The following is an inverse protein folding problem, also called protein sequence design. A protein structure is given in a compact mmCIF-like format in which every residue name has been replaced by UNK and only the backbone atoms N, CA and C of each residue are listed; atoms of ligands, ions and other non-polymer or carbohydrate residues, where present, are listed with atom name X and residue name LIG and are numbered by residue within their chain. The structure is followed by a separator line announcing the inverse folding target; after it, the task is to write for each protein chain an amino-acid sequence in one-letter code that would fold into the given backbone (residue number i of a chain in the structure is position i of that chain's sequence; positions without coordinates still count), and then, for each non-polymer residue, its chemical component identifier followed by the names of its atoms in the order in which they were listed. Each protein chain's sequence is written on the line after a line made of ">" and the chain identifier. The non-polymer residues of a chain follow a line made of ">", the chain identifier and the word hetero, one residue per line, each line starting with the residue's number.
data_IF_172844602133
#
_entry.id   IF_172844602133
#
_cell.length_a   1.000
_cell.length_b   1.000
_cell.length_c   1.000
_cell.angle_alpha   90.00
_cell.angle_beta   90.00
_cell.angle_gamma   90.00
#
_symmetry.space_group_name_H-M   'P 1'
#
loop_
_entity.id
_entity.type
_entity.pdbx_description
1 polymer ?
#
# COMPACT_ATOMS: atom_id res chain seq x y z
N UNK A 1 -45.67 42.86 15.69
CA UNK A 1 -45.60 42.80 17.03
C UNK A 1 -45.15 41.15 18.09
N UNK A 2 -44.40 41.13 18.51
CA UNK A 2 -43.43 41.22 19.20
C UNK A 2 -44.12 39.88 20.51
N UNK A 3 -43.65 38.95 21.00
CA UNK A 3 -42.50 39.39 21.71
C UNK A 3 -41.88 38.20 21.92
N UNK A 4 -40.29 37.66 22.29
CA UNK A 4 -39.50 36.83 22.25
C UNK A 4 -39.50 36.11 23.74
N UNK A 5 -39.84 34.84 23.50
CA UNK A 5 -38.70 33.86 24.91
C UNK A 5 -37.82 33.34 24.68
N UNK A 6 -36.39 34.08 25.22
CA UNK A 6 -34.65 32.89 24.95
C UNK A 6 -35.33 32.14 25.74
N UNK A 7 -34.66 30.66 25.57
CA UNK A 7 -34.63 29.69 26.07
C UNK A 7 -32.85 29.48 26.19
N UNK A 8 -32.14 29.99 27.63
CA UNK A 8 -30.96 30.00 27.37
C UNK A 8 -30.82 28.43 28.02
N UNK A 9 -29.79 27.53 27.13
CA UNK A 9 -29.70 26.14 27.35
C UNK A 9 -28.37 26.47 28.15
N UNK A 10 -28.81 26.21 29.97
CA UNK A 10 -27.47 26.39 30.33
C UNK A 10 -26.78 24.87 30.61
N UNK A 11 -25.81 24.75 30.38
CA UNK A 11 -24.43 23.58 30.18
C UNK A 11 -23.83 23.46 31.33
N UNK A 12 -24.61 22.11 32.17
CA UNK A 12 -23.24 21.60 33.25
C UNK A 12 -21.95 21.56 32.72
N UNK A 13 -21.28 22.07 33.44
CA UNK A 13 -19.81 21.45 32.93
C UNK A 13 -19.35 20.54 34.53
N UNK A 14 -19.50 19.10 34.68
CA UNK A 14 -19.17 17.97 35.39
C UNK A 14 -17.85 17.60 34.77
N UNK A 15 -16.71 18.29 35.75
CA UNK A 15 -15.45 18.28 35.84
C UNK A 15 -15.60 16.67 37.18
N UNK A 16 -15.44 15.48 36.51
CA UNK A 16 -14.89 14.30 37.99
C UNK A 16 -14.07 13.56 36.68
N UNK A 17 -12.60 13.12 36.43
CA UNK A 17 -12.13 12.93 37.83
C UNK A 17 -11.20 11.35 37.42
N UNK A 18 -10.06 11.34 36.38
CA UNK A 18 -9.36 10.20 36.12
C UNK A 18 -8.51 9.48 37.01
N UNK A 19 -8.61 8.57 38.09
CA UNK A 19 -8.27 7.50 39.18
C UNK A 19 -8.58 6.21 38.48
N UNK A 20 -8.23 5.31 37.51
CA UNK A 20 -7.35 3.92 37.36
C UNK A 20 -6.18 3.97 37.70
N UNK A 21 -5.66 3.42 38.85
CA UNK A 21 -4.67 2.35 38.88
C UNK A 21 -4.80 1.10 38.36
N UNK A 22 -3.58 0.95 37.30
CA UNK A 22 -3.35 -0.53 36.48
C UNK A 22 -1.67 -0.37 36.73
N UNK A 23 -1.25 -0.67 37.35
CA UNK A 23 0.63 -1.21 37.52
C UNK A 23 0.43 -1.96 36.23
N UNK A 24 1.61 -1.55 35.40
CA UNK A 24 2.35 -2.26 33.93
C UNK A 24 3.73 -1.83 33.91
N UNK A 25 4.57 -2.26 34.59
CA UNK A 25 5.98 -2.48 34.44
C UNK A 25 6.70 -1.51 33.67
N UNK A 26 7.26 -0.11 33.89
CA UNK A 26 8.10 0.63 33.82
C UNK A 26 9.44 -0.25 33.70
N UNK A 27 9.45 -0.22 32.23
CA UNK A 27 11.16 -0.51 32.19
C UNK A 27 12.06 0.82 31.99
N UNK A 28 12.31 1.44 33.72
CA UNK A 28 13.95 1.94 33.39
C UNK A 28 14.68 1.80 32.22
N UNK A 29 15.04 2.04 31.40
CA UNK A 29 16.16 1.89 30.70
C UNK A 29 17.12 3.05 30.67
N UNK A 30 18.36 3.48 31.67
CA UNK A 30 18.87 4.53 31.81
C UNK A 30 20.19 4.56 30.77
N UNK A 31 19.24 5.74 29.74
CA UNK A 31 20.27 6.33 28.97
C UNK A 31 21.80 6.44 29.29
N UNK A 32 22.43 5.79 28.45
CA UNK A 32 24.10 6.06 28.96
C UNK A 32 24.32 6.77 27.11
N UNK A 33 24.90 7.71 27.19
CA UNK A 33 25.34 8.16 26.11
C UNK A 33 26.48 8.19 26.43
N UNK A 34 27.60 7.01 25.55
CA UNK A 34 29.13 7.31 25.93
C UNK A 34 29.47 7.56 24.32
N UNK A 35 30.23 8.61 24.33
CA UNK A 35 30.77 8.89 22.99
C UNK A 35 32.07 7.97 22.42
N UNK A 36 32.20 7.33 21.03
CA UNK A 36 33.76 7.07 21.16
C UNK A 36 33.55 6.14 20.01
N UNK A 37 33.41 6.86 18.56
CA UNK A 37 34.50 6.59 17.48
C UNK A 37 34.59 5.33 16.79
N UNK A 38 34.23 5.36 15.27
CA UNK A 38 34.05 4.74 14.34
C UNK A 38 35.07 3.14 14.25
N UNK A 39 33.97 1.89 14.12
CA UNK A 39 34.77 0.62 13.41
C UNK A 39 34.01 0.01 12.69
N UNK A 40 34.17 0.36 11.42
CA UNK A 40 33.34 -0.39 9.90
C UNK A 40 33.71 -1.53 10.12
N UNK A 41 32.44 -2.27 10.74
CA UNK A 41 32.07 -3.60 10.96
C UNK A 41 31.27 -3.68 10.12
N UNK A 42 31.22 -3.96 8.83
CA UNK A 42 30.24 -4.30 7.45
C UNK A 42 29.44 -5.44 8.00
N UNK A 43 28.43 -5.19 8.96
CA UNK A 43 27.38 -5.75 8.43
C UNK A 43 26.78 -6.14 7.20
N UNK A 44 27.26 -7.40 6.96
CA UNK A 44 26.46 -8.52 6.62
C UNK A 44 24.98 -8.51 6.76
N UNK A 45 24.36 -7.79 5.57
CA UNK A 45 22.86 -8.10 5.60
C UNK A 45 22.51 -9.28 5.24
N UNK A 46 22.53 -10.07 6.09
CA UNK A 46 21.65 -11.78 6.06
C UNK A 46 20.33 -11.31 5.34
N UNK A 47 20.33 -11.54 3.52
CA UNK A 47 19.46 -11.97 3.25
C UNK A 47 18.56 -12.68 3.76
N UNK A 48 17.49 -12.47 5.09
CA UNK A 48 16.60 -12.94 5.40
C UNK A 48 15.78 -13.19 3.51
N UNK A 49 15.57 -14.57 3.87
CA UNK A 49 14.30 -15.08 2.64
C UNK A 49 12.79 -14.58 3.22
N UNK A 50 12.82 -13.15 3.13
CA UNK A 50 11.32 -12.27 3.13
C UNK A 50 10.26 -12.76 2.05
N UNK A 51 9.12 -13.84 2.25
CA UNK A 51 8.45 -14.34 1.87
C UNK A 51 8.05 -12.44 0.36
N UNK A 52 8.29 -12.79 -0.84
CA UNK A 52 7.63 -11.92 -1.98
C UNK A 52 7.00 -10.92 -1.73
N UNK A 53 8.08 -10.05 -1.17
CA UNK A 53 8.01 -8.50 -1.22
C UNK A 53 8.72 -7.77 -2.43
N UNK A 54 8.00 -7.61 -3.42
CA UNK A 54 8.40 -7.13 -4.58
C UNK A 54 9.33 -6.33 -4.87
N UNK A 55 10.81 -6.03 -5.48
CA UNK A 55 11.84 -5.36 -5.75
C UNK A 55 11.56 -4.32 -6.56
N UNK A 56 11.42 -3.46 -6.95
CA UNK A 56 10.73 -2.59 -7.56
C UNK A 56 11.51 -2.57 -9.01
N UNK A 57 13.17 -2.91 -8.78
CA UNK A 57 14.06 -3.01 -9.56
C UNK A 57 13.29 -4.21 -10.45
N UNK A 58 13.48 -5.06 -10.00
CA UNK A 58 13.29 -6.28 -10.37
C UNK A 58 11.62 -6.41 -11.02
N UNK A 59 10.60 -5.62 -10.67
CA UNK A 59 9.54 -5.56 -11.23
C UNK A 59 9.48 -4.26 -12.81
N UNK A 60 10.21 -3.29 -12.51
CA UNK A 60 11.24 -2.37 -13.72
C UNK A 60 11.63 -3.28 -14.77
N UNK A 61 12.10 -4.24 -14.41
CA UNK A 61 12.82 -5.58 -15.15
C UNK A 61 11.68 -6.15 -15.86
N UNK A 62 10.68 -6.94 -15.69
CA UNK A 62 9.85 -7.38 -15.28
C UNK A 62 8.72 -6.88 -16.62
N UNK A 63 8.13 -5.60 -16.16
CA UNK A 63 7.46 -4.29 -16.59
C UNK A 63 7.85 -4.71 -17.94
N UNK A 64 9.03 -4.23 -18.26
CA UNK A 64 9.87 -3.70 -19.48
C UNK A 64 9.32 -2.60 -20.43
N UNK A 65 8.44 -2.91 -21.69
CA UNK A 65 8.23 -2.05 -22.22
C UNK A 65 6.41 -1.32 -21.35
N UNK A 66 6.25 -1.39 -20.60
CA UNK A 66 4.87 -1.13 -19.82
C UNK A 66 5.22 0.17 -18.94
N UNK A 67 6.65 0.40 -18.44
CA UNK A 67 7.21 1.17 -18.32
C UNK A 67 8.44 2.01 -18.63
N UNK A 68 8.77 1.56 -20.10
CA UNK A 68 9.75 2.25 -20.51
C UNK A 68 9.93 3.68 -21.06
N UNK A 69 8.74 4.02 -21.00
CA UNK A 69 8.76 5.75 -21.24
C UNK A 69 8.83 6.20 -19.55
N UNK A 70 9.07 6.02 -18.82
CA UNK A 70 9.23 5.89 -17.37
C UNK A 70 10.13 5.93 -16.89
N UNK A 71 11.46 6.76 -17.07
CA UNK A 71 12.83 5.61 -16.81
C UNK A 71 13.28 6.21 -15.43
N UNK A 72 12.43 6.71 -13.91
CA UNK A 72 12.38 7.39 -13.30
C UNK A 72 11.88 7.08 -11.98
N UNK A 73 12.38 5.90 -11.57
CA UNK A 73 12.00 4.71 -10.95
C UNK A 73 11.98 5.58 -8.96
N UNK A 74 11.19 5.70 -8.38
CA UNK A 74 11.67 5.84 -6.96
C UNK A 74 10.12 4.71 -6.05
N UNK A 75 11.27 4.25 -4.94
CA UNK A 75 10.50 3.54 -3.95
C UNK A 75 10.01 4.00 -2.70
N UNK A 76 8.76 3.97 -2.34
CA UNK A 76 8.26 4.52 -1.48
C UNK A 76 6.97 3.71 -0.32
N UNK A 77 7.60 3.81 1.18
CA UNK A 77 7.28 2.56 2.27
C UNK A 77 6.17 3.44 2.91
N UNK A 78 5.03 3.54 2.81
CA UNK A 78 3.40 3.98 3.65
C UNK A 78 3.92 4.17 4.84
N UNK A 79 3.50 5.00 5.67
CA UNK A 79 3.55 4.81 7.33
C UNK A 79 2.47 3.64 7.41
N UNK A 80 2.88 3.03 8.22
CA UNK A 80 2.44 1.41 8.77
C UNK A 80 2.13 0.52 8.02
N UNK A 81 2.68 0.57 6.67
CA UNK A 81 3.22 -0.48 5.80
C UNK A 81 4.59 -1.55 5.56
N UNK A 82 4.70 -2.14 5.69
CA UNK A 82 6.19 -2.63 5.19
C UNK A 82 6.51 -3.19 3.94
N UNK A 83 5.67 -3.11 3.02
CA UNK A 83 5.09 -3.21 1.44
C UNK A 83 5.56 -1.88 1.15
N UNK A 84 6.40 -1.98 -0.48
CA UNK A 84 7.04 -0.88 -0.83
C UNK A 84 6.08 -0.48 -1.99
N UNK A 85 5.78 1.15 -2.28
CA UNK A 85 4.80 0.70 -3.56
C UNK A 85 6.05 1.62 -4.43
N UNK A 86 5.78 1.00 -5.41
CA UNK A 86 7.40 1.23 -6.81
C UNK A 86 6.73 2.55 -7.47
N UNK A 87 6.85 2.99 -8.17
CA UNK A 87 6.48 4.50 -8.71
C UNK A 87 7.57 5.08 -10.01
N UNK A 88 6.95 5.19 -11.27
CA UNK A 88 7.73 5.04 -12.20
C UNK A 88 6.86 6.37 -13.05
N UNK A 89 8.19 7.60 -13.24
CA UNK A 89 7.73 8.92 -13.90
C UNK A 89 8.38 8.96 -15.40
N UNK A 90 8.05 10.14 -16.04
CA UNK A 90 8.50 10.64 -17.19
C UNK A 90 9.61 11.52 -16.89
N UNK A 91 9.72 11.99 -15.82
CA UNK A 91 10.87 12.72 -15.03
C UNK A 91 11.03 12.67 -13.55
N UNK A 92 12.23 13.62 -13.07
CA UNK A 92 12.21 13.11 -11.87
C UNK A 92 11.25 13.96 -10.68
N UNK A 93 10.49 15.22 -11.03
CA UNK A 93 9.75 16.03 -10.74
C UNK A 93 8.15 15.64 -11.21
N UNK A 94 8.26 15.16 -12.00
CA UNK A 94 6.86 15.17 -12.98
C UNK A 94 5.70 14.00 -12.45
N UNK A 95 5.21 14.46 -11.21
CA UNK A 95 4.54 13.56 -10.41
C UNK A 95 2.85 13.31 -11.39
N UNK A 96 2.69 14.05 -12.02
CA UNK A 96 1.61 14.13 -13.14
C UNK A 96 1.57 13.13 -14.13
N UNK A 97 2.72 12.62 -14.39
CA UNK A 97 3.27 11.21 -15.38
C UNK A 97 3.85 9.89 -14.62
N UNK A 98 2.68 10.03 -13.33
CA UNK A 98 3.67 9.18 -12.60
C UNK A 98 2.37 7.67 -13.03
N UNK A 99 2.80 6.34 -12.94
CA UNK A 99 2.58 5.25 -12.63
C UNK A 99 2.71 4.65 -11.29
N UNK A 100 2.33 4.25 -10.56
CA UNK A 100 2.44 3.45 -9.39
C UNK A 100 1.99 1.72 -9.50
N UNK A 101 2.93 0.86 -8.78
CA UNK A 101 2.25 -0.46 -8.49
C UNK A 101 2.48 -0.84 -7.12
N UNK A 102 1.85 -1.37 -6.18
CA UNK A 102 1.54 -1.65 -4.89
C UNK A 102 1.35 -3.23 -4.81
N UNK A 103 2.82 -4.09 -4.68
CA UNK A 103 1.98 -5.80 -4.27
C UNK A 103 2.01 -6.03 -2.49
N UNK A 104 1.07 -6.54 -2.31
CA UNK A 104 1.11 -7.33 -1.01
C UNK A 104 0.53 -8.72 -0.84
N UNK A 105 1.76 -9.80 -0.15
CA UNK A 105 1.47 -10.64 0.19
C UNK A 105 0.12 -10.68 1.01
N UNK A 106 -0.70 -11.91 0.87
CA UNK A 106 -2.05 -12.11 1.70
C UNK A 106 -2.19 -13.64 1.66
N UNK A 107 -3.06 -13.86 2.21
CA UNK A 107 -3.78 -14.89 2.45
C UNK A 107 -5.22 -14.94 2.32
N UNK A 108 -5.92 -15.02 0.88
CA UNK A 108 -7.61 -14.43 0.89
C UNK A 108 -7.98 -16.54 0.06
N UNK A 109 -8.98 -16.49 0.84
CA UNK A 109 -10.00 -17.89 1.00
C UNK A 109 -10.42 -17.54 -1.06
N UNK A 110 -10.07 -18.49 -1.36
CA UNK A 110 -10.77 -18.63 -2.90
C UNK A 110 -12.13 -18.42 -2.79
N UNK A 111 -12.90 -18.83 -2.14
CA UNK A 111 -14.47 -18.98 -2.15
C UNK A 111 -14.53 -17.31 -1.33
N UNK A 112 -13.84 -16.45 -0.91
CA UNK A 112 -14.31 -14.71 -0.59
C UNK A 112 -14.25 -14.42 -1.90
N UNK A 113 -12.91 -14.60 -2.96
CA UNK A 113 -12.89 -14.29 -4.05
C UNK A 113 -13.70 -14.73 -5.23
N UNK A 114 -14.34 -15.62 -4.69
CA UNK A 114 -15.19 -16.17 -5.84
C UNK A 114 -16.69 -15.51 -5.70
N UNK A 115 -16.86 -14.78 -3.97
CA UNK A 115 -18.17 -14.13 -4.05
C UNK A 115 -17.88 -12.76 -4.28
N UNK A 116 -16.70 -12.40 -4.32
CA UNK A 116 -15.76 -10.81 -4.99
C UNK A 116 -16.64 -10.40 -6.46
N UNK A 117 -16.53 -12.00 -6.87
CA UNK A 117 -16.55 -11.57 -8.49
C UNK A 117 -17.71 -11.53 -8.67
N UNK A 118 -18.59 -11.57 -8.05
CA UNK A 118 -19.91 -11.13 -7.77
C UNK A 118 -20.55 -9.66 -7.81
N UNK A 119 -19.42 -8.96 -7.65
CA UNK A 119 -19.52 -7.62 -6.70
C UNK A 119 -19.67 -6.49 -7.77
N UNK A 120 -20.18 -5.10 -7.43
CA UNK A 120 -20.53 -4.07 -8.19
C UNK A 120 -19.59 -3.48 -9.25
N UNK A 121 -17.91 -3.37 -8.38
CA UNK A 121 -16.34 -3.21 -8.88
C UNK A 121 -15.96 -3.93 -9.61
N UNK A 122 -16.55 -5.34 -9.91
CA UNK A 122 -15.59 -6.35 -10.59
C UNK A 122 -15.22 -5.53 -12.11
N UNK A 123 -14.14 -5.36 -12.44
CA UNK A 123 -13.95 -5.29 -13.85
C UNK A 123 -13.63 -6.79 -14.26
N UNK A 124 -14.67 -6.89 -15.76
CA UNK A 124 -14.16 -8.54 -16.09
C UNK A 124 -13.29 -8.27 -17.08
N UNK A 125 -11.90 -9.67 -16.54
CA UNK A 125 -11.11 -9.70 -17.52
C UNK A 125 -11.29 -11.10 -17.55
N UNK A 126 -10.88 -11.97 -18.41
CA UNK A 126 -10.52 -13.46 -18.49
C UNK A 126 -9.20 -13.78 -17.65
N UNK A 127 -7.92 -12.91 -17.80
CA UNK A 127 -7.03 -13.41 -17.41
C UNK A 127 -6.85 -13.55 -16.00
N UNK A 128 -7.39 -13.16 -15.24
CA UNK A 128 -8.39 -13.23 -13.65
C UNK A 128 -8.49 -14.43 -13.40
N UNK A 129 -8.68 -14.89 -14.16
CA UNK A 129 -9.31 -16.83 -13.74
C UNK A 129 -7.57 -17.37 -13.78
N UNK A 130 -7.07 -17.50 -14.78
CA UNK A 130 -5.92 -17.79 -14.72
C UNK A 130 -5.04 -17.81 -13.10
N UNK A 131 -4.92 -16.90 -12.38
CA UNK A 131 -5.02 -16.35 -11.23
C UNK A 131 -5.54 -16.42 -10.23
N UNK A 132 -6.42 -17.66 -10.63
CA UNK A 132 -7.70 -17.57 -9.45
C UNK A 132 -8.39 -16.04 -8.58
N UNK A 133 -7.93 -15.16 -9.37
CA UNK A 133 -8.26 -13.84 -8.93
C UNK A 133 -9.61 -13.32 -9.61
N UNK A 134 -10.03 -11.94 -9.00
CA UNK A 134 -10.71 -11.17 -9.27
C UNK A 134 -9.48 -9.45 -9.89
N UNK A 135 -10.42 -8.98 -10.58
CA UNK A 135 -10.11 -7.42 -10.86
C UNK A 135 -10.99 -6.19 -10.09
N UNK A 136 -10.84 -5.73 -9.64
CA UNK A 136 -11.79 -4.70 -9.14
C UNK A 136 -10.87 -3.22 -9.14
N UNK A 137 -12.24 -2.71 -10.07
CA UNK A 137 -11.82 -1.25 -10.16
C UNK A 137 -12.07 -0.07 -9.16
N UNK A 138 -11.81 0.31 -8.07
CA UNK A 138 -11.89 1.20 -6.99
C UNK A 138 -11.15 2.70 -7.20
N UNK A 139 -10.46 3.17 -6.36
CA UNK A 139 -10.33 4.11 -6.30
C UNK A 139 -8.97 3.71 -7.29
N UNK A 140 -8.44 2.44 -7.55
CA UNK A 140 -7.32 1.83 -8.33
C UNK A 140 -7.72 0.67 -8.51
N UNK A 141 -6.60 0.42 -10.06
CA UNK A 141 -6.93 -1.31 -10.62
C UNK A 141 -6.44 -2.37 -9.49
N UNK A 142 -7.23 -3.02 -8.66
CA UNK A 142 -6.58 -4.33 -7.93
C UNK A 142 -7.09 -5.33 -8.35
N UNK A 143 -5.76 -6.28 -8.51
CA UNK A 143 -5.88 -7.16 -8.64
C UNK A 143 -5.48 -8.23 -7.34
N UNK A 144 -6.64 -8.98 -7.20
CA UNK A 144 -6.81 -10.12 -5.85
C UNK A 144 -6.72 -11.17 -6.15
N UNK A 145 -4.91 -12.01 -6.14
CA UNK A 145 -5.24 -13.36 -6.02
C UNK A 145 -5.40 -14.00 -4.97
N UNK A 146 -5.48 -15.30 -4.70
CA UNK A 146 -5.27 -15.75 -3.68
C UNK A 146 -3.81 -15.60 -2.13
N UNK A 147 -3.35 -15.22 -3.00
CA UNK A 147 -1.42 -15.34 -2.52
C UNK A 147 -1.11 -13.98 -2.33
N UNK A 148 -1.84 -12.62 -3.84
CA UNK A 148 -1.27 -11.29 -3.44
C UNK A 148 -2.43 -10.45 -4.02
N UNK A 149 -2.14 -9.05 -3.12
CA UNK A 149 -3.01 -8.25 -3.48
C UNK A 149 -2.12 -6.75 -4.67
N UNK A 150 -2.14 -6.59 -5.98
CA UNK A 150 -1.50 -6.15 -6.55
C UNK A 150 -2.72 -4.63 -7.11
N UNK A 151 -2.07 -3.51 -6.58
CA UNK A 151 -2.69 -2.55 -6.71
C UNK A 151 -1.90 -1.77 -7.06
N UNK A 152 -2.58 -0.88 -8.72
CA UNK A 152 -1.95 -0.24 -10.13
C UNK A 152 -2.94 0.80 -9.72
N UNK A 153 -2.19 1.54 -10.04
CA UNK A 153 -2.75 3.52 -10.10
C UNK A 153 -1.81 4.57 -11.19
N UNK A 154 -2.38 5.74 -11.71
CA UNK A 154 -1.50 6.12 -12.48
C UNK A 154 -2.25 7.58 -12.39
N UNK A 155 -1.40 8.92 -11.71
CA UNK A 155 -1.26 10.01 -11.83
C UNK A 155 -1.87 10.41 -13.10
N UNK A 156 -0.96 10.03 -14.46
CA UNK A 156 -0.67 10.02 -15.48
C UNK A 156 -2.03 10.02 -16.48
N UNK A 157 -2.95 11.19 -16.80
CA UNK A 157 -4.67 11.17 -17.66
C UNK A 157 -4.03 9.82 -18.69
N UNK A 158 -2.62 9.79 -19.41
CA UNK A 158 -3.05 9.37 -20.66
C UNK A 158 -2.47 7.28 -20.48
N UNK A 159 -2.82 6.86 -18.88
CA UNK A 159 -2.38 5.53 -18.56
C UNK A 159 -3.78 5.29 -18.73
N UNK A 160 -4.66 4.88 -19.77
CA UNK A 160 -5.83 3.69 -19.50
C UNK A 160 -5.96 2.73 -18.72
N UNK A 161 -7.56 2.29 -18.29
CA UNK A 161 -7.51 1.09 -17.34
C UNK A 161 -7.02 0.16 -17.99
N UNK A 162 -6.69 -0.20 -19.25
CA UNK A 162 -6.11 -1.43 -19.84
C UNK A 162 -4.90 -1.55 -19.62
N UNK A 163 -3.95 -0.41 -19.92
CA UNK A 163 -2.94 -0.42 -19.08
C UNK A 163 -2.35 -0.51 -17.61
N UNK A 164 -3.59 -0.16 -16.92
CA UNK A 164 -3.29 -0.47 -15.40
C UNK A 164 -3.39 -2.13 -15.44
N UNK A 165 -4.49 -2.56 -16.06
CA UNK A 165 -4.59 -4.35 -16.23
C UNK A 165 -3.18 -4.90 -16.59
N UNK A 166 -2.94 -4.39 -17.67
CA UNK A 166 -1.61 -4.92 -18.38
C UNK A 166 -0.40 -5.11 -17.74
N UNK A 167 -0.08 -3.78 -16.54
CA UNK A 167 0.27 -3.97 -15.82
C UNK A 167 0.64 -4.46 -14.49
N UNK A 168 -0.64 -5.10 -13.88
CA UNK A 168 -1.26 -5.46 -12.88
C UNK A 168 -0.98 -7.15 -13.37
N UNK A 169 -1.51 -7.70 -14.27
CA UNK A 169 -0.75 -9.15 -14.54
C UNK A 169 0.39 -9.61 -14.76
N UNK A 170 0.83 -8.71 -15.75
CA UNK A 170 2.42 -8.22 -15.78
C UNK A 170 3.17 -8.79 -14.60
N UNK A 171 2.97 -8.26 -13.17
CA UNK A 171 3.22 -8.48 -12.12
C UNK A 171 2.89 -9.43 -11.69
N UNK A 172 1.74 -9.77 -11.64
CA UNK A 172 0.98 -11.33 -10.76
C UNK A 172 2.18 -12.44 -12.12
N UNK A 173 2.06 -12.56 -12.71
CA UNK A 173 3.19 -13.66 -13.99
C UNK A 173 4.66 -13.50 -13.44
N UNK A 174 5.39 -12.49 -12.94
CA UNK A 174 6.12 -12.29 -12.51
C UNK A 174 6.43 -13.01 -10.81
N UNK A 175 5.51 -12.72 -10.08
CA UNK A 175 5.53 -13.60 -9.10
C UNK A 175 5.08 -14.83 -8.75
N UNK A 176 4.71 -15.79 -10.13
CA UNK A 176 4.32 -16.83 -10.17
C UNK A 176 5.64 -17.64 -10.62
N UNK A 177 6.66 -16.91 -10.99
CA UNK A 177 7.63 -17.44 -11.81
C UNK A 177 9.05 -17.43 -10.73
#
# INVERSE_FOLDING_TARGET
>A
MSARLRRVLVVPVALLGFAVAGCGNSIDGAAVAQPGSPDVGSVSSGTSPSEASADCTALTRALGRLVSDRPHLTEAVLPGSTDPTCSWSKGPTNVMSTLTASVRPQVTDPAVIAEMRNGTNVVADPRSAEFGGVVLDVVAMALLTPEHSIIVNALDPSVSGATKLDVAFAIAEYLEN
#
